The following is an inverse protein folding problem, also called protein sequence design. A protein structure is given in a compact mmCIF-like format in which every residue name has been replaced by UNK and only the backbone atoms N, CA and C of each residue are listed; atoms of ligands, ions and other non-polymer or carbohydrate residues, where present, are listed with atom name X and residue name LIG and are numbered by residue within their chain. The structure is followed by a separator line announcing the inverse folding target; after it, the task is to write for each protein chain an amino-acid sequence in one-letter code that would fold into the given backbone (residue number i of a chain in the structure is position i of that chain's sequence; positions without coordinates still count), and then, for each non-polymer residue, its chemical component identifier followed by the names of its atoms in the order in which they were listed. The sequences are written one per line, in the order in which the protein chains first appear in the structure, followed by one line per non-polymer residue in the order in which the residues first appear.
data_IF_382874285633
#
_entry.id   IF_382874285633
#
_cell.length_a   1.000
_cell.length_b   1.000
_cell.length_c   1.000
_cell.angle_alpha   90.00
_cell.angle_beta   90.00
_cell.angle_gamma   90.00
#
_symmetry.space_group_name_H-M   'P 1'
#
loop_
_entity.id
_entity.type
_entity.pdbx_description
1 polymer ?
#
# COMPACT_ATOMS: atom_id res chain seq x y z
N UNK A 1 -39.49 8.69 4.17
CA UNK A 1 -37.57 7.78 4.44
C UNK A 1 -37.46 7.47 3.00
N UNK A 2 -36.21 8.04 2.46
CA UNK A 2 -36.32 8.42 0.93
C UNK A 2 -35.40 7.51 -0.09
N UNK A 3 -35.88 6.55 -0.64
CA UNK A 3 -36.11 5.64 -1.40
C UNK A 3 -33.96 5.70 -2.05
N UNK A 4 -33.52 6.78 -2.14
CA UNK A 4 -32.27 7.47 -2.94
C UNK A 4 -31.37 7.64 -1.69
N UNK A 5 -31.54 7.55 -0.56
CA UNK A 5 -30.84 7.68 0.71
C UNK A 5 -30.08 5.79 0.47
N UNK A 6 -31.42 5.15 0.62
CA UNK A 6 -31.21 3.82 1.15
C UNK A 6 -30.36 2.74 0.18
N UNK A 7 -30.39 3.71 -1.18
CA UNK A 7 -29.61 2.97 -2.03
C UNK A 7 -27.82 3.38 -2.31
N UNK A 8 -27.95 4.25 -1.81
CA UNK A 8 -26.24 5.21 -1.22
C UNK A 8 -25.80 4.59 -0.78
N UNK A 9 -26.85 3.65 0.66
CA UNK A 9 -26.28 3.23 1.55
C UNK A 9 -25.67 1.60 1.47
N UNK A 10 -26.69 0.90 0.65
CA UNK A 10 -26.45 -0.18 -0.18
C UNK A 10 -25.15 -0.60 -0.96
N UNK A 11 -25.02 0.21 -1.63
CA UNK A 11 -23.68 0.12 -2.48
C UNK A 11 -21.73 -0.07 -2.25
N UNK A 12 -22.04 1.25 -1.19
CA UNK A 12 -20.54 1.44 -0.54
C UNK A 12 -19.76 0.19 0.47
N UNK A 13 -20.64 -0.50 1.24
CA UNK A 13 -20.01 -2.09 1.29
C UNK A 13 -20.42 -2.85 0.94
N UNK A 14 -20.98 -2.83 -0.58
CA UNK A 14 -20.65 -3.86 -1.36
C UNK A 14 -19.32 -3.49 -2.27
N UNK A 15 -19.34 -2.65 -2.48
CA UNK A 15 -18.06 -1.92 -2.98
C UNK A 15 -16.49 -1.99 -2.27
N UNK A 16 -16.92 -1.86 -1.12
CA UNK A 16 -15.73 -2.09 -0.39
C UNK A 16 -15.27 -3.72 -0.18
N UNK A 17 -16.51 -4.26 0.32
CA UNK A 17 -16.35 -5.67 -0.08
C UNK A 17 -15.62 -6.56 -1.08
N UNK A 18 -16.11 -5.97 -2.45
CA UNK A 18 -15.37 -6.26 -3.42
C UNK A 18 -14.22 -5.53 -3.60
N UNK A 19 -13.83 -5.12 -3.52
CA UNK A 19 -12.44 -4.55 -3.50
C UNK A 19 -11.20 -5.74 -2.88
N UNK A 20 -11.62 -5.66 -1.20
CA UNK A 20 -11.27 -6.19 -0.67
C UNK A 20 -10.99 -8.00 -1.26
N UNK A 21 -12.24 -8.12 -1.42
CA UNK A 21 -11.86 -9.63 -2.43
C UNK A 21 -10.90 -10.08 -3.54
N UNK A 22 -11.03 -8.26 -4.41
CA UNK A 22 -10.29 -8.54 -5.21
C UNK A 22 -8.95 -8.79 -5.04
N UNK A 23 -8.47 -7.87 -4.20
CA UNK A 23 -7.06 -7.71 -3.92
C UNK A 23 -6.83 -9.15 -3.42
N UNK A 24 -7.67 -9.68 -2.45
CA UNK A 24 -7.19 -11.23 -1.85
C UNK A 24 -7.43 -12.21 -3.14
N UNK A 25 -7.81 -12.31 -3.66
CA UNK A 25 -8.03 -12.79 -5.07
C UNK A 25 -6.59 -12.51 -5.55
N UNK A 26 -6.02 -11.42 -6.20
CA UNK A 26 -5.03 -10.94 -6.68
C UNK A 26 -3.98 -11.75 -6.15
N UNK A 27 -3.91 -11.40 -4.60
CA UNK A 27 -2.85 -11.99 -3.89
C UNK A 27 -2.60 -13.28 -3.68
N UNK A 28 -3.73 -13.99 -3.45
CA UNK A 28 -3.98 -15.87 -3.97
C UNK A 28 -3.10 -16.14 -5.27
N UNK A 29 -3.89 -15.95 -6.10
CA UNK A 29 -3.12 -16.16 -7.56
C UNK A 29 -1.88 -15.70 -8.04
N UNK A 30 -1.05 -14.84 -7.04
CA UNK A 30 0.01 -14.64 -7.27
C UNK A 30 1.10 -15.50 -6.33
N UNK A 31 0.24 -15.95 -5.16
CA UNK A 31 1.16 -17.18 -4.35
C UNK A 31 0.92 -18.27 -5.00
N UNK A 32 -0.45 -18.57 -5.21
CA UNK A 32 -0.33 -19.89 -6.14
C UNK A 32 0.23 -20.53 -7.53
N UNK A 33 0.56 -19.00 -8.47
CA UNK A 33 0.38 -19.44 -9.76
C UNK A 33 1.85 -19.53 -9.90
N UNK A 34 3.26 -19.89 -10.28
CA UNK A 34 4.43 -19.78 -10.59
C UNK A 34 4.86 -19.07 -11.40
N UNK A 35 4.03 -19.79 -12.37
CA UNK A 35 4.29 -19.04 -13.49
C UNK A 35 4.12 -17.29 -13.64
N UNK A 36 3.07 -16.78 -12.98
CA UNK A 36 2.61 -15.45 -12.98
C UNK A 36 4.06 -14.73 -11.91
N UNK A 37 4.93 -15.55 -11.21
CA UNK A 37 6.18 -15.25 -10.40
C UNK A 37 7.33 -14.77 -11.46
N UNK A 38 7.11 -15.29 -12.36
CA UNK A 38 8.29 -15.31 -13.49
C UNK A 38 7.95 -14.19 -14.56
N UNK A 39 6.23 -14.40 -15.00
CA UNK A 39 6.12 -14.00 -15.86
C UNK A 39 6.49 -12.72 -16.25
N UNK A 40 6.90 -12.13 -17.41
CA UNK A 40 7.71 -10.19 -17.74
C UNK A 40 6.46 -9.49 -18.36
N UNK A 41 4.99 -10.06 -18.03
CA UNK A 41 3.87 -9.37 -19.01
C UNK A 41 3.26 -7.85 -18.19
N UNK A 42 3.29 -7.02 -18.37
CA UNK A 42 2.70 -6.16 -17.92
C UNK A 42 1.74 -5.62 -17.15
N UNK A 43 0.91 -6.93 -17.00
CA UNK A 43 -0.10 -6.94 -16.83
C UNK A 43 -0.01 -7.36 -15.51
N UNK A 44 0.98 -8.13 -15.61
CA UNK A 44 1.36 -8.81 -13.98
C UNK A 44 1.98 -7.80 -13.60
N UNK A 45 2.95 -6.87 -13.91
CA UNK A 45 3.25 -5.72 -13.19
C UNK A 45 1.96 -4.56 -12.67
N UNK A 46 0.82 -4.34 -13.47
CA UNK A 46 -0.04 -3.99 -13.31
C UNK A 46 -1.22 -4.22 -12.23
N UNK A 47 -1.37 -5.49 -12.22
CA UNK A 47 -2.07 -6.21 -11.34
C UNK A 47 -1.34 -6.26 -9.85
N UNK A 48 -0.36 -6.72 -9.56
CA UNK A 48 0.71 -7.01 -8.90
C UNK A 48 0.33 -5.52 -8.08
N UNK A 49 0.55 -4.24 -8.52
CA UNK A 49 0.44 -3.27 -7.88
C UNK A 49 -1.23 -2.62 -6.35
N UNK A 50 -1.94 -3.51 -7.32
CA UNK A 50 -2.91 -3.80 -6.20
C UNK A 50 -2.43 -3.77 -4.70
N UNK A 51 -2.08 -5.42 -5.01
CA UNK A 51 -1.70 -5.98 -3.24
C UNK A 51 -0.61 -5.09 -2.70
N UNK A 52 0.19 -4.63 -3.32
CA UNK A 52 1.62 -3.70 -2.64
C UNK A 52 0.92 -2.77 -2.32
N UNK A 53 -0.05 -2.13 -2.68
CA UNK A 53 -0.44 -0.53 -2.14
C UNK A 53 -2.01 -0.65 -1.52
N UNK A 54 -2.64 -1.63 -2.09
CA UNK A 54 -4.37 -1.72 -1.05
C UNK A 54 -4.23 -1.67 0.36
N UNK A 55 -4.58 -0.71 0.93
CA UNK A 55 -4.73 -0.01 2.63
C UNK A 55 -3.27 -0.23 3.66
N UNK A 56 -2.86 -1.43 3.41
CA UNK A 56 -0.96 -1.54 3.89
C UNK A 56 -0.79 -2.42 3.10
N UNK A 57 0.34 -1.94 2.69
CA UNK A 57 1.73 -2.35 2.00
C UNK A 57 1.77 -3.86 2.02
N UNK A 58 1.39 -4.73 1.77
CA UNK A 58 1.73 -6.32 2.43
C UNK A 58 2.79 -7.26 1.57
N UNK A 59 3.19 -6.32 0.65
CA UNK A 59 3.98 -7.03 -0.74
C UNK A 59 4.95 -6.10 -0.96
N UNK A 60 6.33 -5.72 -1.05
CA UNK A 60 6.96 -4.64 -1.09
C UNK A 60 6.83 -4.63 -3.06
N UNK A 61 6.55 -2.84 -3.12
CA UNK A 61 6.57 -2.63 -5.01
C UNK A 61 7.98 -2.44 -5.84
N UNK A 62 9.14 -1.97 -5.09
CA UNK A 62 10.23 -1.90 -4.88
C UNK A 62 11.16 -3.10 -5.99
N UNK A 63 11.06 -3.71 -5.76
CA UNK A 63 11.84 -5.01 -6.23
C UNK A 63 11.36 -5.32 -7.20
N UNK A 64 10.13 -5.49 -7.77
CA UNK A 64 9.07 -5.95 -8.64
C UNK A 64 9.60 -4.73 -9.78
N UNK A 65 9.62 -3.61 -9.39
CA UNK A 65 10.21 -2.53 -10.65
C UNK A 65 11.64 -2.39 -11.36
N UNK A 66 12.00 -3.19 -10.31
CA UNK A 66 14.02 -3.16 -10.46
C UNK A 66 13.96 -4.63 -11.59
N UNK A 67 12.77 -5.43 -11.22
CA UNK A 67 11.99 -6.60 -11.83
C UNK A 67 12.21 -6.20 -13.25
N UNK A 68 10.95 -5.61 -13.86
CA UNK A 68 10.76 -5.51 -15.06
C UNK A 68 11.54 -4.34 -15.71
N UNK A 69 12.14 -3.85 -15.06
CA UNK A 69 13.33 -2.88 -15.70
C UNK A 69 14.23 -3.42 -16.42
N UNK A 70 14.42 -4.71 -16.18
CA UNK A 70 15.63 -5.46 -16.94
C UNK A 70 14.82 -5.80 -18.71
N UNK A 71 13.56 -5.43 -18.45
CA UNK A 71 13.07 -6.44 -20.13
C UNK A 71 12.63 -4.80 -20.80
N UNK A 72 12.07 -3.99 -19.98
CA UNK A 72 11.31 -2.76 -20.41
C UNK A 72 12.07 -1.18 -20.12
N UNK A 73 11.36 -0.68 -20.81
CA UNK A 73 12.37 0.80 -20.57
C UNK A 73 11.68 1.42 -19.35
N UNK A 74 12.58 2.32 -18.68
CA UNK A 74 12.55 2.70 -17.47
C UNK A 74 10.72 3.73 -17.17
N UNK A 75 10.43 4.54 -18.71
CA UNK A 75 9.48 5.00 -18.97
C UNK A 75 8.31 4.28 -19.06
N UNK A 76 8.47 3.08 -19.25
CA UNK A 76 7.43 2.31 -19.48
C UNK A 76 7.01 1.73 -18.50
N UNK A 77 8.10 0.79 -17.37
CA UNK A 77 7.71 0.49 -16.13
C UNK A 77 7.24 1.36 -15.17
N UNK A 78 7.83 2.92 -15.23
CA UNK A 78 7.20 3.46 -14.50
C UNK A 78 5.87 4.15 -14.38
N UNK A 79 5.04 4.21 -15.95
CA UNK A 79 3.99 4.65 -16.75
C UNK A 79 3.04 3.41 -16.12
N UNK A 80 2.99 2.36 -16.18
CA UNK A 80 2.25 1.40 -16.03
C UNK A 80 1.97 1.27 -14.60
N UNK A 81 3.08 1.01 -13.86
CA UNK A 81 3.22 1.05 -12.33
C UNK A 81 2.68 2.39 -11.54
N UNK A 82 2.50 3.19 -11.76
CA UNK A 82 2.07 4.93 -11.60
C UNK A 82 0.71 4.52 -11.82
N UNK A 83 -0.09 4.44 -13.37
CA UNK A 83 -1.37 4.31 -13.50
C UNK A 83 -2.04 3.01 -12.39
N UNK A 84 -1.57 1.95 -12.48
CA UNK A 84 -2.31 1.35 -11.23
C UNK A 84 -2.52 1.41 -9.97
N UNK A 85 -1.14 1.97 -9.19
CA UNK A 85 -1.40 2.97 -8.29
C UNK A 85 -2.13 3.62 -7.92
N UNK A 86 -2.25 4.30 -8.64
CA UNK A 86 -3.00 5.99 -8.87
C UNK A 86 -4.55 5.49 -8.68
N UNK A 87 -5.14 3.87 -9.40
CA UNK A 87 -6.49 3.67 -9.70
C UNK A 87 -6.58 2.93 -8.45
N UNK A 88 -5.33 1.96 -7.89
CA UNK A 88 -5.53 1.96 -6.10
C UNK A 88 -5.70 2.48 -5.23
N UNK A 89 -4.86 4.06 -5.26
CA UNK A 89 -5.07 4.64 -4.67
C UNK A 89 -6.50 5.64 -4.23
N UNK A 90 -7.00 5.65 -5.40
CA UNK A 90 -8.14 6.29 -6.15
C UNK A 90 -9.60 5.15 -5.08
N UNK A 91 -9.33 3.83 -5.23
CA UNK A 91 -9.89 3.31 -4.64
C UNK A 91 -9.50 3.19 -3.17
N UNK A 92 -8.57 2.84 -2.37
CA UNK A 92 -8.09 3.24 -1.15
C UNK A 92 -9.03 4.56 -0.43
N UNK A 93 -8.90 5.77 -0.91
CA UNK A 93 -9.51 6.65 -0.77
C UNK A 93 -11.42 6.33 -0.62
N UNK A 94 -11.49 5.97 -1.51
CA UNK A 94 -13.32 5.85 -1.57
C UNK A 94 -13.32 4.47 -0.45
N UNK A 95 -12.56 3.75 -0.35
CA UNK A 95 -12.67 3.10 1.28
C UNK A 95 -12.24 3.59 2.58
N UNK A 96 -11.40 4.54 2.48
CA UNK A 96 -11.01 5.24 3.67
C UNK A 96 -12.04 5.83 4.00
N UNK A 97 -12.78 6.65 3.13
CA UNK A 97 -14.05 7.95 3.03
C UNK A 97 -15.68 7.04 3.46
N UNK A 98 -15.28 5.46 3.55
CA UNK A 98 -16.56 4.67 4.05
C UNK A 98 -16.22 4.53 5.50
N UNK A 99 -15.02 4.09 5.50
CA UNK A 99 -14.49 3.74 6.91
C UNK A 99 -14.47 4.93 7.55
N UNK A 100 -14.42 5.85 7.39
CA UNK A 100 -14.54 7.48 7.90
C UNK A 100 -15.72 7.70 8.91
N UNK A 101 -17.02 7.17 7.97
CA UNK A 101 -18.11 7.47 8.79
C UNK A 101 -18.29 6.67 9.97
N UNK A 102 -17.71 5.83 9.82
CA UNK A 102 -18.09 4.85 11.57
C UNK A 102 -17.31 5.37 13.07
N UNK A 103 -18.59 5.40 13.40
CA UNK A 103 -18.87 6.15 14.77
C UNK A 103 -17.43 6.02 15.96
N UNK A 104 -16.56 5.03 15.75
CA UNK A 104 -15.08 4.24 16.55
C UNK A 104 -14.30 5.22 15.49
N UNK A 105 -14.11 5.43 14.33
CA UNK A 105 -13.42 6.39 13.99
C UNK A 105 -13.43 7.72 13.56
N UNK A 106 -14.92 8.24 14.01
CA UNK A 106 -15.10 9.72 14.67
C UNK A 106 -14.35 9.87 15.71
N UNK A 107 -14.96 8.62 16.82
CA UNK A 107 -14.28 9.02 18.02
C UNK A 107 -12.49 8.98 17.98
N UNK A 108 -12.18 8.47 16.96
CA UNK A 108 -10.77 8.69 17.03
C UNK A 108 -9.86 9.58 16.36
N UNK A 109 -11.10 10.16 15.19
CA UNK A 109 -9.94 11.74 14.72
C UNK A 109 -10.06 12.83 15.58
N UNK A 110 -11.37 13.02 16.95
CA UNK A 110 -11.36 13.26 17.95
C UNK A 110 -10.49 13.87 18.77
N UNK A 111 -9.60 12.99 18.65
CA UNK A 111 -8.19 13.06 19.90
C UNK A 111 -7.46 14.00 19.52
N UNK A 112 -6.78 14.86 20.38
CA UNK A 112 -5.73 16.05 20.22
C UNK A 112 -4.95 16.26 19.45
N UNK A 113 -3.88 14.93 19.84
CA UNK A 113 -3.20 14.65 19.02
C UNK A 113 -3.18 14.71 17.32
N UNK A 114 -4.42 13.99 16.98
CA UNK A 114 -5.01 13.74 15.50
C UNK A 114 -5.26 15.33 15.00
N UNK A 115 -5.90 15.76 15.95
CA UNK A 115 -6.62 16.76 15.16
C UNK A 115 -5.45 17.87 15.17
N UNK A 116 -4.05 18.26 15.87
CA UNK A 116 -2.76 18.14 15.91
C UNK A 116 -2.09 18.27 14.40
N UNK A 117 -2.07 16.69 13.84
CA UNK A 117 -1.46 16.54 12.92
C UNK A 117 -2.60 16.60 11.65
N UNK A 118 -3.69 16.53 11.87
CA UNK A 118 -4.70 17.70 10.47
C UNK A 118 -4.10 18.95 10.27
N UNK A 119 -4.19 19.72 11.55
CA UNK A 119 -4.34 20.98 11.15
C UNK A 119 -2.79 21.12 10.58
N UNK A 120 -1.50 20.56 10.80
CA UNK A 120 -0.52 20.33 10.52
C UNK A 120 -0.39 20.12 9.14
N UNK A 121 -1.14 19.43 8.58
CA UNK A 121 -1.03 18.55 7.63
C UNK A 121 -1.98 19.12 6.36
N UNK A 122 -2.84 20.42 6.97
CA UNK A 122 -3.57 21.15 6.35
C UNK A 122 -2.75 22.66 5.49
N UNK A 123 -1.76 22.73 6.47
CA UNK A 123 -0.79 23.89 6.29
C UNK A 123 0.02 24.00 4.59
N UNK A 124 0.32 22.58 4.00
CA UNK A 124 0.45 22.39 3.06
C UNK A 124 0.10 20.77 2.73
N UNK A 125 -1.02 21.01 2.17
CA UNK A 125 -1.39 19.20 2.09
C UNK A 125 -0.70 18.43 0.77
N UNK A 126 -1.03 19.22 -0.39
CA UNK A 126 -0.22 18.95 -1.82
C UNK A 126 1.39 18.17 -1.02
N UNK A 127 1.87 19.58 -0.74
CA UNK A 127 3.29 19.50 -0.74
C UNK A 127 3.98 18.44 0.30
N UNK A 128 3.08 18.26 1.40
CA UNK A 128 3.14 16.72 2.62
C UNK A 128 3.34 15.47 1.41
N UNK A 129 2.09 15.21 0.89
CA UNK A 129 1.61 14.26 -0.37
C UNK A 129 2.87 14.09 -0.93
N UNK A 130 3.21 14.85 -1.80
CA UNK A 130 4.12 14.83 -2.39
C UNK A 130 5.49 14.43 -2.31
N UNK A 131 6.15 14.96 -0.83
CA UNK A 131 6.99 14.19 -0.19
C UNK A 131 7.43 12.94 0.41
N UNK A 132 5.87 12.95 0.92
CA UNK A 132 5.67 11.42 1.42
C UNK A 132 6.00 10.38 0.74
N UNK A 133 5.28 10.37 -0.89
CA UNK A 133 4.97 9.67 -1.78
C UNK A 133 6.61 9.22 -2.30
N UNK A 134 6.97 10.42 -2.66
CA UNK A 134 8.32 10.47 -3.64
C UNK A 134 9.90 10.10 -2.17
N UNK A 135 9.56 9.99 -0.98
CA UNK A 135 10.50 9.40 -0.42
C UNK A 135 10.58 7.89 -0.01
N UNK A 136 11.08 7.19 0.40
CA UNK A 136 10.85 5.66 1.02
C UNK A 136 10.45 5.57 2.53
N UNK A 137 9.78 6.66 2.67
CA UNK A 137 8.65 6.61 4.33
C UNK A 137 7.55 5.79 4.13
N UNK A 138 7.34 5.56 5.10
CA UNK A 138 5.84 4.82 4.91
C UNK A 138 4.48 5.89 4.97
N UNK A 139 3.90 5.78 3.52
CA UNK A 139 3.37 6.13 3.09
C UNK A 139 1.48 6.01 3.70
N UNK A 140 1.10 5.19 4.30
CA UNK A 140 -0.19 4.53 4.96
C UNK A 140 -0.76 6.17 5.98
N UNK A 141 0.17 6.73 6.77
CA UNK A 141 -0.51 7.85 7.31
C UNK A 141 -1.24 8.71 6.97
N UNK A 142 -0.64 9.14 5.88
CA UNK A 142 -0.99 10.60 5.07
C UNK A 142 -2.10 9.84 4.47
N UNK A 143 -2.67 8.64 3.93
CA UNK A 143 -3.72 7.83 3.30
C UNK A 143 -4.66 8.31 4.56
N UNK A 144 -4.52 7.99 5.25
CA UNK A 144 -5.89 8.41 6.48
C UNK A 144 -5.90 9.96 6.65
N UNK A 145 -4.92 10.50 6.61
CA UNK A 145 -4.87 11.94 7.15
C UNK A 145 -5.88 13.07 5.81
N UNK A 146 -5.94 12.70 4.83
CA UNK A 146 -5.57 12.68 3.34
C UNK A 146 -7.32 12.98 3.65
N UNK A 147 -7.80 11.92 3.96
CA UNK A 147 -9.56 11.68 4.40
C UNK A 147 -9.92 11.97 5.40
N UNK A 148 -9.40 12.55 6.39
CA UNK A 148 -9.70 12.83 7.72
C UNK A 148 -9.93 14.42 7.55
N UNK A 149 -8.96 15.05 6.56
CA UNK A 149 -8.68 16.59 6.76
C UNK A 149 -9.56 16.90 5.47
N UNK A 150 -10.80 15.84 5.18
CA UNK A 150 -11.17 15.99 3.76
C UNK A 150 -10.50 16.67 2.46
N UNK A 151 -9.20 16.14 2.35
CA UNK A 151 -8.78 17.27 0.94
C UNK A 151 -9.36 16.04 -0.20
N UNK A 152 -9.26 17.10 -0.53
CA UNK A 152 -9.59 17.13 -2.20
C UNK A 152 -8.84 15.75 -3.27
N UNK A 153 -9.44 14.58 -3.60
CA UNK A 153 -9.73 13.59 -4.31
C UNK A 153 -8.70 13.85 -5.27
N UNK A 154 -8.93 14.76 -6.14
CA UNK A 154 -8.34 15.07 -7.41
C UNK A 154 -6.77 15.86 -6.89
N UNK A 155 -6.79 16.59 -6.32
CA UNK A 155 -5.43 16.75 -5.69
C UNK A 155 -4.28 15.83 -4.98
N UNK A 156 -5.33 14.72 -4.51
CA UNK A 156 -4.29 14.03 -4.10
C UNK A 156 -3.60 13.40 -4.74
N UNK A 157 -4.20 12.42 -6.18
CA UNK A 157 -4.34 11.88 -7.11
C UNK A 157 -3.15 12.83 -8.00
N UNK A 158 -2.97 13.85 -8.16
CA UNK A 158 -2.33 14.86 -8.53
C UNK A 158 -1.10 14.71 -8.14
N UNK A 159 -0.94 14.73 -6.63
CA UNK A 159 0.35 14.76 -5.63
C UNK A 159 1.30 13.52 -5.68
N UNK A 160 0.10 12.15 -5.94
CA UNK A 160 0.68 11.20 -6.62
C UNK A 160 1.61 10.72 -7.45
N UNK A 161 0.40 11.27 -8.60
CA UNK A 161 1.11 11.08 -9.53
C UNK A 161 2.30 12.12 -10.16
N UNK A 162 2.58 13.04 -9.80
CA UNK A 162 3.88 13.77 -10.02
C UNK A 162 4.91 13.31 -8.73
N UNK A 163 4.42 12.42 -7.94
CA UNK A 163 5.63 12.13 -6.67
C UNK A 163 6.09 10.89 -7.06
N UNK A 164 5.10 9.74 -7.13
CA UNK A 164 5.23 8.25 -7.57
C UNK A 164 5.49 8.08 -9.11
N UNK A 165 5.59 8.49 -9.90
CA UNK A 165 6.16 9.02 -11.50
C UNK A 165 7.51 8.84 -11.13
N UNK A 166 8.02 9.60 -11.08
CA UNK A 166 9.10 10.04 -10.78
C UNK A 166 9.82 9.05 -10.42
N UNK A 167 9.94 8.83 -8.93
CA UNK A 167 10.15 7.89 -7.89
C UNK A 167 10.28 6.36 -8.83
N UNK A 168 9.25 6.04 -9.43
CA UNK A 168 9.32 4.80 -10.15
C UNK A 168 10.23 5.05 -11.45
N UNK A 169 10.01 6.16 -12.12
CA UNK A 169 11.28 6.31 -13.11
C UNK A 169 12.57 6.25 -12.43
N UNK A 170 12.57 6.56 -11.52
CA UNK A 170 14.22 6.99 -11.43
C UNK A 170 15.14 5.19 -10.42
N UNK A 171 13.57 4.53 -10.01
CA UNK A 171 14.07 3.07 -9.60
C UNK A 171 14.00 2.31 -10.71
N UNK A 172 13.23 2.54 -11.68
CA UNK A 172 12.95 1.14 -12.82
C UNK A 172 14.73 1.80 -14.04
N UNK A 173 15.06 2.97 -14.11
CA UNK A 173 16.47 3.94 -14.63
C UNK A 173 17.26 3.11 -13.69
N UNK A 174 17.73 3.17 -12.12
CA UNK A 174 18.43 2.42 -11.65
C UNK A 174 18.52 0.80 -11.44
N UNK A 175 17.54 0.03 -11.81
CA UNK A 175 17.31 -1.22 -11.77
C UNK A 175 17.84 -1.53 -13.59
N UNK A 176 17.42 -0.74 -14.55
CA UNK A 176 18.03 -0.95 -15.84
C UNK A 176 19.37 -0.67 -15.94
N UNK A 177 20.57 0.07 -15.16
CA UNK A 177 21.73 0.34 -15.12
C UNK A 177 22.49 -0.25 -14.01
N UNK A 178 21.80 -0.99 -13.42
CA UNK A 178 22.79 -1.80 -12.66
C UNK A 178 22.39 -3.31 -12.83
N UNK A 179 21.49 -3.86 -13.42
CA UNK A 179 21.16 -4.88 -13.87
C UNK A 179 21.15 -6.20 -12.63
N UNK A 180 20.71 -6.42 -11.29
CA UNK A 180 20.93 -6.68 -10.27
C UNK A 180 20.76 -7.93 -10.33
N UNK A 181 21.28 -9.23 -9.80
CA UNK A 181 21.02 -10.19 -9.95
C UNK A 181 19.20 -11.12 -9.07
N UNK A 182 19.06 -12.08 -9.43
CA UNK A 182 17.79 -12.51 -9.09
C UNK A 182 17.88 -12.70 -7.06
N UNK A 183 19.09 -13.16 -6.96
CA UNK A 183 18.86 -13.34 -5.58
C UNK A 183 19.22 -11.87 -4.54
N UNK A 184 20.03 -11.32 -5.41
CA UNK A 184 19.53 -9.55 -4.62
C UNK A 184 18.53 -9.07 -4.69
N UNK A 185 17.57 -9.24 -5.83
CA UNK A 185 16.18 -8.80 -5.79
C UNK A 185 15.24 -9.59 -4.35
N UNK A 186 15.25 -10.83 -4.17
CA UNK A 186 15.08 -11.82 -3.51
C UNK A 186 15.21 -11.46 -2.40
N UNK A 187 15.96 -11.29 -2.19
CA UNK A 187 16.79 -10.51 -0.66
C UNK A 187 16.46 -9.26 -0.58
N UNK A 188 16.35 -8.63 -1.25
CA UNK A 188 16.06 -7.20 -1.01
C UNK A 188 14.32 -7.19 -0.88
N UNK A 189 13.67 -7.86 -1.47
CA UNK A 189 12.24 -8.60 -1.59
C UNK A 189 12.01 -9.26 0.23
N UNK A 190 12.39 -9.66 0.64
CA UNK A 190 12.62 -10.79 2.40
C UNK A 190 12.99 -9.10 2.86
N UNK A 191 13.95 -9.16 2.81
CA UNK A 191 14.06 -7.63 3.82
C UNK A 191 12.71 -6.63 4.18
N UNK A 192 12.60 -6.41 2.65
CA UNK A 192 11.39 -5.54 3.02
C UNK A 192 10.31 -5.76 3.65
N UNK A 193 10.07 -6.98 3.53
CA UNK A 193 8.76 -7.57 4.22
C UNK A 193 9.20 -7.91 5.65
N UNK A 194 10.21 -8.28 5.88
CA UNK A 194 10.66 -8.51 7.34
C UNK A 194 10.47 -6.95 8.07
N UNK A 195 11.26 -6.01 7.37
CA UNK A 195 11.68 -4.44 7.86
C UNK A 195 9.76 -4.30 8.34
N UNK A 196 8.76 -4.20 7.54
CA UNK A 196 7.48 -4.19 7.56
C UNK A 196 7.11 -4.79 8.85
N UNK A 197 7.14 -6.19 8.92
CA UNK A 197 6.32 -6.77 9.56
C UNK A 197 7.11 -6.58 10.87
N UNK A 198 8.16 -5.98 11.27
CA UNK A 198 9.06 -6.25 12.62
C UNK A 198 8.57 -6.84 13.57
N UNK A 199 7.48 -5.27 13.95
CA UNK A 199 6.54 -5.68 15.30
C UNK A 199 5.78 -6.70 15.65
N UNK A 200 5.10 -6.99 14.31
CA UNK A 200 4.36 -8.52 14.44
C UNK A 200 5.48 -9.47 13.99
N UNK A 201 6.77 -9.77 13.89
CA UNK A 201 7.73 -10.26 13.64
C UNK A 201 8.29 -10.68 15.21
N UNK A 202 8.35 -9.26 16.13
CA UNK A 202 8.64 -9.62 17.66
C UNK A 202 8.14 -9.88 18.36
N UNK A 203 6.55 -9.52 18.27
CA UNK A 203 5.37 -10.17 18.93
C UNK A 203 5.04 -11.92 18.58
N UNK A 204 5.85 -12.21 17.72
CA UNK A 204 5.28 -13.80 16.85
C UNK A 204 6.67 -14.53 17.59
N UNK A 205 7.67 -13.39 17.87
CA UNK A 205 8.80 -14.27 18.56
C UNK A 205 8.78 -14.50 20.01
N UNK A 206 8.30 -13.49 20.63
CA UNK A 206 8.07 -13.24 21.69
C UNK A 206 7.30 -14.66 22.64
N UNK A 207 6.11 -14.62 22.15
CA UNK A 207 5.02 -15.81 21.82
C UNK A 207 5.39 -16.96 21.96
N UNK A 208 6.27 -17.20 21.16
CA UNK A 208 7.24 -18.79 20.78
C UNK A 208 8.33 -19.07 21.89
N UNK A 209 8.89 -17.93 22.40
CA UNK A 209 10.20 -18.06 22.89
C UNK A 209 9.28 -18.06 24.75
N UNK A 210 7.96 -17.63 25.07
CA UNK A 210 7.51 -17.58 26.27
C UNK A 210 6.65 -18.88 26.25
N UNK A 211 6.40 -19.27 25.28
CA UNK A 211 5.70 -20.85 25.28
C UNK A 211 6.82 -22.27 25.47
N UNK A 212 8.28 -22.02 25.27
CA UNK A 212 9.36 -22.89 24.89
C UNK A 212 9.69 -22.68 26.60
N UNK A 213 9.65 -21.59 27.21
CA UNK A 213 9.96 -21.42 28.49
C UNK A 213 8.61 -22.28 29.65
N UNK A 214 7.54 -22.18 29.19
CA UNK A 214 6.47 -22.75 30.37
C UNK A 214 6.22 -24.38 29.62
N UNK A 215 6.77 -24.99 28.55
CA UNK A 215 6.88 -26.20 28.36
C UNK A 215 8.38 -26.79 28.82
N UNK A 216 9.34 -26.07 30.00
CA UNK A 216 10.41 -26.55 30.24
C UNK A 216 9.91 -26.89 32.02
N UNK A 217 9.33 -26.12 32.10
CA UNK A 217 8.77 -26.00 33.66
C UNK A 217 7.67 -27.28 34.10
N UNK A 218 7.48 -27.99 33.01
CA UNK A 218 6.20 -28.72 33.42
C UNK A 218 6.70 -30.68 33.49
N UNK A 219 8.02 -30.59 33.35
CA UNK A 219 9.19 -31.41 33.66
C UNK A 219 10.12 -31.54 34.57
N UNK A 220 9.93 -30.65 35.62
CA UNK A 220 10.38 -31.00 36.87
C UNK A 220 9.44 -31.08 37.95
#
# INVERSE_FOLDING_TARGET
MNLRENSKNFWRPALFLGQVTFVLFLLILWLTWTELRTSRSLWVLFFYSFPSEFLVAVVPHEPVLLYFARFYSPATVAFIAASSTLLTEALNYSVFSYVSDWTAFQKFQQKKAIQKLINLFNHAPFLAIWIAAFTPIPFYPFRFLVVMASYSRWKFLLALALSRTPRFFLLAWFGHQVHLSDELLILLFVILIVGVNIGFLRQLLRKFFTRKKAGKETYF
#
